data_IF_163708844406
#
_entry.id   IF_163708844406
#
_cell.length_a   1.000
_cell.length_b   1.000
_cell.length_c   1.000
_cell.angle_alpha   90.00
_cell.angle_beta   90.00
_cell.angle_gamma   90.00
#
_symmetry.space_group_name_H-M   'P 1'
#
loop_
_entity.id
_entity.type
_entity.pdbx_description
1 polymer ?
#
# COMPACT_ATOMS: atom_id res chain seq x y z
N UNK A 1 4.90 25.53 19.55
CA UNK A 1 4.26 23.98 19.50
C UNK A 1 6.22 23.33 19.41
N UNK A 2 6.30 22.81 20.98
CA UNK A 2 7.41 21.74 20.65
C UNK A 2 7.30 20.99 19.73
N UNK A 3 8.31 20.76 19.21
CA UNK A 3 8.79 19.63 18.41
C UNK A 3 9.00 18.23 19.28
N UNK A 4 9.60 18.47 20.04
CA UNK A 4 10.12 17.33 20.69
C UNK A 4 8.97 16.01 20.69
N UNK A 5 7.47 16.66 21.66
CA UNK A 5 6.57 15.17 22.06
C UNK A 5 6.11 14.80 20.88
N UNK A 6 6.21 15.68 19.49
CA UNK A 6 5.41 15.23 18.12
C UNK A 6 7.03 14.03 17.91
N UNK A 7 7.86 14.53 17.73
CA UNK A 7 8.90 12.80 17.72
C UNK A 7 9.20 12.50 18.43
N UNK A 8 8.69 12.41 19.77
CA UNK A 8 8.85 11.17 20.68
C UNK A 8 7.83 10.22 20.46
N UNK A 9 6.26 10.92 20.17
CA UNK A 9 5.41 10.30 19.86
C UNK A 9 5.39 9.24 18.63
N UNK A 10 5.82 10.02 17.30
CA UNK A 10 6.50 9.53 16.43
C UNK A 10 7.76 8.08 16.47
N UNK A 11 8.33 8.40 16.91
CA UNK A 11 9.48 7.39 17.43
C UNK A 11 8.63 6.17 18.02
N UNK A 12 7.90 6.48 19.12
CA UNK A 12 6.91 5.23 19.86
C UNK A 12 5.83 4.71 19.01
N UNK A 13 5.76 5.47 17.79
CA UNK A 13 4.73 4.59 16.87
C UNK A 13 5.33 3.68 16.24
N UNK A 14 6.62 4.43 15.55
CA UNK A 14 7.50 3.20 14.61
C UNK A 14 7.69 2.11 15.09
N UNK A 15 8.40 2.11 16.23
CA UNK A 15 8.97 1.23 17.38
C UNK A 15 7.86 0.09 17.81
N UNK A 16 6.91 0.56 18.00
CA UNK A 16 5.82 -0.04 18.57
C UNK A 16 4.75 -1.00 17.06
N UNK A 17 4.66 -0.34 16.35
CA UNK A 17 4.57 -1.12 14.47
C UNK A 17 5.61 -1.70 14.38
N UNK A 18 6.56 -1.37 14.77
CA UNK A 18 7.70 -3.00 13.80
C UNK A 18 7.78 -4.01 15.22
N UNK A 19 7.80 -3.52 16.45
CA UNK A 19 7.68 -4.35 17.34
C UNK A 19 6.84 -5.56 17.52
N UNK A 20 5.14 -5.33 17.08
CA UNK A 20 4.06 -5.74 17.85
C UNK A 20 3.90 -6.56 16.29
N UNK A 21 4.36 -5.78 14.82
CA UNK A 21 3.80 -7.13 13.45
C UNK A 21 5.40 -7.74 13.40
N UNK A 22 6.20 -6.92 13.14
CA UNK A 22 7.32 -7.81 12.89
C UNK A 22 8.05 -8.80 13.44
N UNK A 23 7.21 -8.58 15.00
CA UNK A 23 7.84 -9.73 16.24
C UNK A 23 6.78 -10.88 15.89
N UNK A 24 5.88 -10.48 15.40
CA UNK A 24 4.92 -11.74 14.66
C UNK A 24 5.30 -12.53 14.09
N UNK A 25 5.54 -11.95 12.75
CA UNK A 25 5.74 -12.58 11.77
C UNK A 25 6.89 -13.06 11.57
N UNK A 26 7.92 -12.84 12.14
CA UNK A 26 9.52 -13.77 12.75
C UNK A 26 9.05 -15.05 13.55
N UNK A 27 7.77 -14.55 14.72
CA UNK A 27 7.60 -15.59 15.69
C UNK A 27 7.05 -17.17 14.73
N UNK A 28 6.35 -16.42 13.97
CA UNK A 28 5.34 -17.19 12.47
C UNK A 28 6.44 -17.75 11.68
N UNK A 29 7.02 -17.02 11.81
CA UNK A 29 8.60 -17.26 10.29
C UNK A 29 9.42 -18.55 11.13
N UNK A 30 9.76 -18.66 12.22
CA UNK A 30 10.53 -19.64 12.81
C UNK A 30 9.27 -20.91 12.67
N UNK A 31 8.74 -20.96 12.41
CA UNK A 31 7.37 -21.96 12.56
C UNK A 31 6.79 -22.90 11.34
N UNK A 32 7.38 -22.00 10.39
CA UNK A 32 6.57 -22.47 8.55
C UNK A 32 7.98 -21.62 7.45
N UNK A 33 7.79 -22.20 6.68
CA UNK A 33 8.74 -21.94 5.39
C UNK A 33 8.85 -20.78 5.20
N UNK A 34 9.57 -20.04 4.48
CA UNK A 34 10.07 -18.57 4.62
C UNK A 34 9.08 -17.66 3.47
N UNK A 35 8.49 -18.36 2.50
CA UNK A 35 8.00 -17.53 1.08
C UNK A 35 6.55 -17.19 1.75
N UNK A 36 6.08 -17.88 2.56
CA UNK A 36 4.37 -17.45 2.57
C UNK A 36 4.36 -16.14 3.89
N UNK A 37 5.48 -16.34 4.50
CA UNK A 37 5.41 -15.46 6.11
C UNK A 37 5.29 -13.96 5.27
N UNK A 38 6.87 -13.67 4.55
CA UNK A 38 6.73 -12.90 4.10
C UNK A 38 5.54 -11.65 3.29
N UNK A 39 4.80 -12.68 2.27
CA UNK A 39 3.93 -11.77 2.32
C UNK A 39 2.62 -11.73 3.28
N UNK A 40 2.49 -12.59 4.31
CA UNK A 40 1.35 -12.46 5.17
C UNK A 40 1.59 -11.43 6.31
N UNK A 41 3.50 -11.24 6.48
CA UNK A 41 3.90 -10.20 7.28
C UNK A 41 3.63 -8.94 6.15
N UNK A 42 3.76 -8.88 5.32
CA UNK A 42 3.21 -7.18 4.69
C UNK A 42 1.71 -7.14 4.51
N UNK A 43 0.92 -7.92 4.47
CA UNK A 43 -0.69 -7.52 4.32
C UNK A 43 -0.70 -7.58 5.81
N UNK A 44 -0.88 -8.31 6.90
CA UNK A 44 -0.95 -8.53 8.19
C UNK A 44 -0.39 -7.31 8.72
N UNK A 45 0.43 -5.87 8.38
CA UNK A 45 0.96 -5.06 8.60
C UNK A 45 0.55 -4.03 8.21
N UNK A 46 0.46 -3.63 6.59
CA UNK A 46 -0.66 -2.37 6.58
C UNK A 46 -2.66 -2.85 6.73
N UNK A 47 -2.82 -4.25 7.47
CA UNK A 47 -4.19 -4.42 7.52
C UNK A 47 -4.34 -3.29 9.60
N UNK A 48 -3.37 -4.01 9.92
CA UNK A 48 -2.97 -3.90 11.32
C UNK A 48 -2.98 -1.89 11.85
N UNK A 49 -1.76 -1.73 10.78
CA UNK A 49 -1.86 -0.02 10.36
C UNK A 49 -2.88 0.76 10.61
N UNK A 50 -4.20 0.36 9.25
CA UNK A 50 -5.14 1.15 8.80
C UNK A 50 -6.18 1.08 9.63
N UNK A 51 -6.35 -0.58 10.59
CA UNK A 51 -7.65 -0.53 11.29
C UNK A 51 -7.25 -0.94 12.93
N UNK A 52 -5.71 -0.99 13.68
CA UNK A 52 -5.46 -1.01 14.47
C UNK A 52 -5.22 0.25 14.61
N UNK A 53 -4.02 0.77 14.24
CA UNK A 53 -3.41 2.08 14.81
C UNK A 53 -3.77 3.12 14.09
N UNK A 54 -4.24 3.02 12.86
CA UNK A 54 -5.14 4.69 12.46
C UNK A 54 -6.75 4.41 12.50
N UNK A 55 -7.38 3.26 13.19
CA UNK A 55 -8.21 3.38 14.05
C UNK A 55 -8.56 3.49 14.96
N UNK A 56 -7.50 3.20 16.11
CA UNK A 56 -7.52 3.52 17.70
C UNK A 56 -6.95 4.76 17.51
N UNK A 57 -6.13 5.74 16.61
CA UNK A 57 -6.01 7.33 16.42
C UNK A 57 -7.01 7.52 16.29
N UNK A 58 -8.22 7.67 15.48
CA UNK A 58 -9.18 8.37 15.08
C UNK A 58 -10.33 8.32 16.20
N UNK A 59 -10.65 6.89 17.02
CA UNK A 59 -11.30 7.24 18.05
C UNK A 59 -10.73 7.99 19.15
N UNK A 60 -9.51 7.93 19.49
CA UNK A 60 -8.86 9.23 20.56
C UNK A 60 -8.78 10.88 20.47
N UNK A 61 -8.87 10.48 18.62
CA UNK A 61 -8.59 12.07 18.22
C UNK A 61 -9.90 12.96 18.60
N UNK A 62 -10.28 13.55 19.65
CA UNK A 62 -11.45 14.42 19.86
C UNK A 62 -11.96 15.02 18.58
N UNK A 63 -11.26 15.71 17.49
CA UNK A 63 -11.67 16.37 16.50
C UNK A 63 -11.57 15.80 15.14
N UNK A 64 -11.58 14.27 15.32
CA UNK A 64 -10.96 13.49 14.22
C UNK A 64 -9.53 13.69 13.68
N UNK A 65 -8.89 13.06 12.99
CA UNK A 65 -8.18 12.77 11.91
C UNK A 65 -7.77 13.74 10.86
N UNK A 66 -7.26 14.93 10.62
CA UNK A 66 -7.41 16.04 10.03
C UNK A 66 -6.49 15.25 8.93
N UNK A 67 -7.08 15.56 7.21
CA UNK A 67 -6.58 14.77 5.97
C UNK A 67 -6.80 15.92 5.25
N UNK A 68 -6.21 15.96 4.32
CA UNK A 68 -5.79 17.17 3.50
C UNK A 68 -6.47 16.86 1.97
N UNK A 69 -7.03 17.71 1.31
CA UNK A 69 -8.37 17.06 0.26
C UNK A 69 -7.20 16.72 -0.94
N UNK A 70 -5.81 16.99 -1.10
CA UNK A 70 -4.94 16.22 -1.82
C UNK A 70 -4.89 14.82 -1.37
N UNK A 71 -4.80 14.27 -0.30
CA UNK A 71 -4.93 13.00 -0.26
C UNK A 71 -6.40 12.09 -0.06
N UNK A 72 -7.10 13.18 -0.35
CA UNK A 72 -8.71 12.65 -0.83
C UNK A 72 -8.45 12.40 -2.03
N UNK A 73 -8.36 13.30 -2.94
CA UNK A 73 -8.56 13.06 -4.02
C UNK A 73 -7.49 12.29 -4.98
N UNK A 74 -6.75 12.33 -4.36
CA UNK A 74 -5.49 11.69 -4.93
C UNK A 74 -4.57 10.47 -4.56
N UNK A 75 -4.14 10.59 -3.25
CA UNK A 75 -3.46 9.73 -2.73
C UNK A 75 -3.99 8.23 -2.31
N UNK A 76 -5.21 8.32 -1.66
CA UNK A 76 -6.49 7.46 -1.68
C UNK A 76 -6.72 6.76 -2.97
N UNK A 77 -7.27 7.27 -3.62
CA UNK A 77 -7.89 6.87 -4.96
C UNK A 77 -6.70 5.67 -5.75
N UNK A 78 -5.75 6.50 -6.18
CA UNK A 78 -4.44 5.83 -6.63
C UNK A 78 -3.97 4.60 -5.97
N UNK A 79 -3.83 4.83 -4.01
CA UNK A 79 -3.55 3.77 -3.07
C UNK A 79 -4.55 2.55 -3.13
N UNK A 80 -6.05 2.52 -3.41
CA UNK A 80 -6.93 1.39 -3.83
C UNK A 80 -6.68 0.94 -4.61
N UNK A 81 -6.62 1.54 -5.97
CA UNK A 81 -6.25 1.00 -7.44
C UNK A 81 -5.07 0.23 -7.17
N UNK A 82 -3.79 0.47 -6.73
CA UNK A 82 -2.95 -0.42 -6.41
C UNK A 82 -3.12 -1.33 -5.71
N UNK A 83 -3.90 -1.37 -4.43
CA UNK A 83 -4.40 -1.96 -3.71
C UNK A 83 -4.98 -3.08 -4.75
N UNK A 84 -6.20 -3.21 -5.15
CA UNK A 84 -6.89 -3.46 -6.17
C UNK A 84 -6.05 -4.63 -7.34
N UNK A 85 -4.88 -3.74 -7.78
CA UNK A 85 -3.82 -4.24 -8.94
C UNK A 85 -3.27 -5.87 -8.15
N UNK A 86 -3.27 -5.80 -6.69
CA UNK A 86 -3.19 -6.61 -6.13
C UNK A 86 -3.84 -7.72 -6.00
N UNK A 87 -5.06 -7.67 -6.42
CA UNK A 87 -6.23 -8.64 -6.31
C UNK A 87 -5.87 -10.53 -6.81
N UNK A 88 -5.38 -9.81 -8.00
CA UNK A 88 -5.19 -11.29 -8.87
C UNK A 88 -3.99 -12.42 -8.49
N UNK A 89 -3.08 -11.94 -7.32
CA UNK A 89 -2.35 -12.53 -7.19
C UNK A 89 -3.02 -13.98 -5.90
N UNK A 90 -4.00 -13.34 -5.14
CA UNK A 90 -5.32 -14.38 -4.39
C UNK A 90 -5.66 -15.68 -4.96
N UNK A 91 -5.50 -15.42 -6.72
CA UNK A 91 -6.74 -16.10 -7.58
C UNK A 91 -5.30 -16.92 -8.48
N UNK A 92 -4.05 -16.39 -8.78
CA UNK A 92 -3.12 -17.10 -9.33
C UNK A 92 -2.38 -18.09 -8.23
N UNK A 93 -2.91 -18.74 -6.83
CA UNK A 93 -2.35 -19.34 -6.15
C UNK A 93 -1.38 -19.25 -4.82
N UNK A 94 -1.60 -17.72 -4.87
CA UNK A 94 -0.63 -16.90 -3.77
C UNK A 94 1.11 -16.48 -4.50
N UNK A 95 1.59 -16.77 -5.76
CA UNK A 95 2.52 -16.50 -6.49
C UNK A 95 2.77 -15.47 -7.29
N UNK A 96 3.17 -14.34 -6.76
CA UNK A 96 3.31 -13.50 -7.55
C UNK A 96 4.36 -13.72 -8.93
N UNK A 97 4.24 -13.70 -9.69
CA UNK A 97 5.21 -13.63 -11.26
C UNK A 97 5.72 -12.67 -11.60
N UNK A 98 7.00 -12.58 -12.00
CA UNK A 98 7.84 -11.81 -12.32
C UNK A 98 7.63 -10.79 -13.43
N UNK A 99 6.43 -10.48 -14.30
CA UNK A 99 5.69 -9.64 -14.69
C UNK A 99 4.63 -8.91 -13.41
N UNK A 100 4.04 -9.65 -12.93
CA UNK A 100 3.29 -9.04 -11.69
C UNK A 100 4.37 -7.88 -10.68
N UNK A 101 5.43 -8.14 -10.16
CA UNK A 101 6.42 -8.24 -9.46
C UNK A 101 6.72 -6.72 -10.25
N UNK A 102 7.05 -6.69 -11.76
CA UNK A 102 7.70 -5.52 -12.50
C UNK A 102 6.39 -4.43 -12.12
N UNK A 103 5.39 -4.91 -12.48
CA UNK A 103 4.24 -3.96 -12.63
C UNK A 103 4.03 -3.38 -11.23
N UNK A 104 4.04 -3.82 -10.17
CA UNK A 104 3.89 -3.19 -8.84
C UNK A 104 5.01 -2.74 -8.82
N UNK A 105 6.36 -3.09 -9.26
CA UNK A 105 7.80 -2.26 -9.01
C UNK A 105 7.23 -0.66 -9.23
N UNK A 106 7.07 -1.29 -10.99
CA UNK A 106 6.81 0.23 -11.64
C UNK A 106 5.85 1.54 -10.68
N UNK A 107 4.96 0.83 -10.17
CA UNK A 107 3.84 1.95 -9.78
C UNK A 107 4.73 2.24 -8.10
N UNK A 108 5.32 1.59 -7.76
CA UNK A 108 6.19 2.11 -6.20
C UNK A 108 6.99 2.95 -6.88
N UNK A 109 7.81 2.84 -8.08
CA UNK A 109 8.93 3.98 -8.40
C UNK A 109 7.73 5.05 -8.98
N UNK A 110 6.79 5.10 -9.73
CA UNK A 110 6.12 5.68 -10.46
C UNK A 110 5.55 6.61 -9.03
N UNK A 111 4.75 6.00 -8.40
CA UNK A 111 4.59 6.80 -6.95
C UNK A 111 5.54 7.82 -6.02
N UNK A 112 6.68 7.21 -5.81
CA UNK A 112 7.57 7.15 -5.13
C UNK A 112 8.19 9.21 -5.64
N UNK A 113 8.28 9.01 -7.24
CA UNK A 113 8.74 9.76 -8.40
C UNK A 113 7.79 11.11 -7.69
N UNK A 114 6.41 10.40 -7.73
CA UNK A 114 5.80 11.83 -7.78
C UNK A 114 5.47 12.66 -6.37
N UNK A 115 5.86 11.79 -5.13
CA UNK A 115 6.61 12.36 -4.00
C UNK A 115 7.57 13.16 -3.62
N UNK A 116 8.60 12.69 -4.35
CA UNK A 116 9.79 13.65 -4.32
C UNK A 116 9.42 14.76 -5.55
N UNK A 117 8.72 14.73 -6.25
CA UNK A 117 8.24 16.57 -7.58
C UNK A 117 7.22 16.83 -6.52
N UNK A 118 6.47 16.34 -5.98
CA UNK A 118 5.43 17.07 -4.46
C UNK A 118 6.43 18.20 -3.60
N UNK A 119 7.06 17.13 -3.21
CA UNK A 119 7.92 18.08 -2.12
C UNK A 119 9.11 19.40 -2.71
N UNK A 120 9.52 19.05 -4.00
CA UNK A 120 10.04 19.68 -4.69
C UNK A 120 9.81 20.87 -4.68
N UNK A 121 8.08 21.06 -5.22
CA UNK A 121 7.03 21.88 -5.82
C UNK A 121 7.16 22.57 -7.57
N UNK A 122 7.76 21.32 -7.68
CA UNK A 122 8.04 21.18 -9.51
C UNK A 122 7.35 21.44 -10.07
N UNK A 123 7.34 22.49 -11.51
CA UNK A 123 5.87 22.82 -11.99
C UNK A 123 5.81 21.83 -13.00
N UNK A 124 5.87 20.78 -13.07
CA UNK A 124 5.76 19.50 -13.52
C UNK A 124 4.34 18.29 -13.13
N UNK A 125 4.56 18.88 -11.56
CA UNK A 125 3.41 18.43 -10.56
C UNK A 125 1.55 17.98 -10.91
N UNK A 126 1.37 19.04 -11.72
CA UNK A 126 0.12 18.76 -12.52
C UNK A 126 -0.63 17.93 -13.69
N UNK A 127 0.93 18.17 -14.36
CA UNK A 127 1.11 17.21 -15.37
C UNK A 127 1.68 15.23 -14.90
N UNK A 128 2.26 15.34 -14.22
CA UNK A 128 3.21 13.93 -13.26
C UNK A 128 1.57 13.33 -12.97
N UNK A 129 0.84 13.95 -12.00
CA UNK A 129 -0.21 13.56 -11.19
C UNK A 129 -1.61 13.09 -12.02
N UNK A 130 -1.88 14.25 -13.23
CA UNK A 130 -2.70 13.57 -14.07
C UNK A 130 -2.02 12.35 -14.94
N UNK A 131 -0.65 12.27 -15.36
CA UNK A 131 -0.19 10.89 -15.92
C UNK A 131 -0.37 9.82 -15.16
N UNK A 132 -0.28 9.95 -13.95
CA UNK A 132 -0.55 8.85 -13.51
C UNK A 132 -1.86 8.44 -12.69
N UNK A 133 -2.59 9.58 -12.43
CA UNK A 133 -3.83 9.09 -11.95
C UNK A 133 -4.64 8.68 -13.45
N UNK A 134 -4.64 8.87 -14.99
CA UNK A 134 -5.31 8.68 -15.76
C UNK A 134 -4.16 6.66 -16.52
N UNK A 135 -2.84 7.19 -15.42
CA UNK A 135 -2.41 5.91 -16.05
C UNK A 135 -2.47 4.71 -15.22
N UNK A 136 -2.54 5.00 -13.92
CA UNK A 136 -2.29 3.95 -13.02
C UNK A 136 -3.69 3.18 -12.88
N UNK A 137 -4.80 4.25 -12.97
CA UNK A 137 -6.52 3.89 -12.60
C UNK A 137 -6.37 3.04 -14.11
N UNK A 138 -6.48 2.81 -15.58
CA UNK A 138 -7.20 1.91 -16.68
C UNK A 138 -5.94 1.17 -16.56
N UNK A 139 -4.39 1.29 -16.08
CA UNK A 139 -3.78 0.17 -15.97
C UNK A 139 -3.93 -1.07 -15.11
N UNK A 140 -4.13 -0.80 -13.99
CA UNK A 140 -5.72 -1.19 -13.32
C UNK A 140 -6.17 -2.45 -13.71
N UNK A 141 -7.33 -1.66 -14.20
CA UNK A 141 -8.26 -1.90 -14.58
C UNK A 141 -7.97 -3.22 -16.06
N UNK A 142 -6.95 -2.80 -16.62
CA UNK A 142 -6.66 -3.39 -17.77
C UNK A 142 -5.82 -4.98 -16.88
N UNK A 143 -5.09 -4.97 -16.27
CA UNK A 143 -4.37 -5.67 -15.65
C UNK A 143 -6.24 -6.50 -14.56
N UNK A 144 -6.42 -6.42 -14.21
CA UNK A 144 -7.45 -6.79 -13.36
C UNK A 144 -8.83 -7.55 -14.18
N UNK A 145 -8.52 -7.14 -15.34
CA UNK A 145 -10.11 -8.03 -16.88
C UNK A 145 -8.87 -8.66 -17.11
N UNK A 146 -7.30 -8.52 -17.93
CA UNK A 146 -6.80 -10.18 -18.05
C UNK A 146 -7.06 -10.95 -17.29
N UNK A 147 -6.32 -10.41 -16.06
CA UNK A 147 -6.52 -11.16 -14.53
C UNK A 147 -7.24 -12.71 -14.60
N UNK A 148 -8.65 -11.83 -14.72
CA UNK A 148 -10.10 -12.52 -14.54
C UNK A 148 -10.17 -13.47 -15.92
N UNK A 149 -10.14 -12.97 -16.42
CA UNK A 149 -10.07 -13.62 -17.91
C UNK A 149 -9.31 -14.76 -18.17
N UNK A 150 -8.18 -14.85 -17.68
CA UNK A 150 -6.88 -15.83 -17.34
C UNK A 150 -7.56 -17.11 -16.80
N UNK A 151 -8.10 -16.32 -15.45
CA UNK A 151 -8.42 -17.25 -14.44
C UNK A 151 -10.04 -18.34 -14.75
N UNK A 152 -11.14 -17.22 -15.26
CA UNK A 152 -12.34 -17.91 -16.30
C UNK A 152 -11.96 -18.74 -17.06
N UNK A 153 -10.44 -18.32 -18.35
CA UNK A 153 -10.20 -19.77 -18.72
C UNK A 153 -9.65 -21.35 -18.32
N UNK A 154 -9.04 -20.77 -17.07
CA UNK A 154 -8.47 -22.25 -16.67
C UNK A 154 -9.53 -23.13 -15.95
N UNK A 155 -10.76 -21.87 -15.22
CA UNK A 155 -11.75 -23.25 -14.82
C UNK A 155 -12.90 -23.83 -15.73
N UNK A 156 -12.69 -23.38 -16.91
CA UNK A 156 -13.81 -23.45 -18.24
C UNK A 156 -12.81 -25.00 -18.99
N UNK A 157 -11.94 -25.40 -18.57
CA UNK A 157 -11.46 -26.45 -19.36
C UNK A 157 -10.96 -27.91 -19.08
#
# INVERSE_FOLDING_TARGET
MTSVPFVVGLVFLIIGAEALVRGASRLAGAIRGERDIAVGNVVGSNVFNIMGVLGLASLLAPSGVDVSAAVIRFDIPVMIAVALACLPVFFTGGVIGRGEGALLLGYYVAYTAYLILATAHHDALPTFSAALMYGVIPLTAVFLTIAAWCEWRSLGG
#
